data_IF_302702701499
#
_entry.id   IF_302702701499
#
_cell.length_a   1.000
_cell.length_b   1.000
_cell.length_c   1.000
_cell.angle_alpha   90.00
_cell.angle_beta   90.00
_cell.angle_gamma   90.00
#
_symmetry.space_group_name_H-M   'P 1'
#
loop_
_entity.id
_entity.type
_entity.pdbx_description
1 polymer ?
#
# COMPACT_ATOMS: atom_id res chain seq x y z
N UNK A 1 18.35 -24.82 28.61
CA UNK A 1 16.74 -24.66 28.19
C UNK A 1 16.83 -23.68 29.27
N UNK A 2 15.34 -22.66 29.10
CA UNK A 2 14.48 -21.71 30.14
C UNK A 2 14.44 -22.66 31.08
N UNK A 3 14.24 -22.43 31.93
CA UNK A 3 13.55 -23.59 33.04
C UNK A 3 12.14 -22.53 33.69
N UNK A 4 11.45 -22.92 33.53
CA UNK A 4 10.16 -21.90 33.33
C UNK A 4 10.02 -22.54 34.76
N UNK A 5 8.82 -21.37 35.88
CA UNK A 5 7.90 -22.09 36.57
C UNK A 5 7.27 -23.38 36.32
N UNK A 6 6.77 -24.26 37.10
CA UNK A 6 5.51 -25.36 37.01
C UNK A 6 4.38 -24.22 36.72
N UNK A 7 3.78 -24.05 35.45
CA UNK A 7 2.96 -23.68 35.38
C UNK A 7 1.42 -24.03 35.69
N UNK A 8 0.40 -23.88 36.50
CA UNK A 8 -0.70 -23.84 36.65
C UNK A 8 -1.82 -24.27 35.74
N UNK A 9 -1.67 -23.63 34.04
CA UNK A 9 -2.32 -23.83 33.33
C UNK A 9 -1.37 -23.29 31.88
N UNK A 10 -1.63 -23.92 30.92
CA UNK A 10 -1.61 -23.26 29.06
C UNK A 10 -1.97 -23.45 28.29
N UNK A 11 -2.33 -22.12 28.01
CA UNK A 11 -3.34 -22.27 26.77
C UNK A 11 -2.89 -21.56 25.44
N UNK A 12 -3.61 -21.77 24.45
CA UNK A 12 -3.17 -21.32 23.32
C UNK A 12 -3.90 -19.48 23.24
N UNK A 13 -3.49 -18.83 22.48
CA UNK A 13 -3.96 -17.47 22.55
C UNK A 13 -5.41 -17.64 22.01
N UNK A 14 -5.62 -18.60 21.07
CA UNK A 14 -6.76 -18.77 20.49
C UNK A 14 -8.11 -19.23 21.72
N UNK A 15 -7.43 -20.14 22.76
CA UNK A 15 -7.78 -20.81 23.37
C UNK A 15 -8.25 -19.81 25.09
N UNK A 16 -7.67 -18.31 25.36
CA UNK A 16 -7.28 -17.68 25.93
C UNK A 16 -8.65 -16.77 26.94
N UNK A 17 -9.81 -17.72 26.51
CA UNK A 17 -10.88 -17.42 27.42
C UNK A 17 -11.46 -18.06 28.34
N UNK A 18 -10.47 -19.33 28.29
CA UNK A 18 -10.01 -20.53 29.12
C UNK A 18 -9.23 -20.24 30.71
N UNK A 19 -8.55 -19.15 30.61
CA UNK A 19 -7.92 -18.42 31.47
C UNK A 19 -8.46 -18.43 32.58
N UNK A 20 -8.28 -18.48 34.06
CA UNK A 20 -8.39 -18.09 34.89
C UNK A 20 -9.08 -16.84 35.53
N UNK A 21 -10.23 -16.49 36.09
CA UNK A 21 -10.88 -14.82 36.33
C UNK A 21 -9.88 -14.40 37.79
N UNK A 22 -8.74 -14.98 38.11
CA UNK A 22 -7.78 -15.17 39.27
C UNK A 22 -6.44 -14.22 38.51
N UNK A 23 -5.72 -13.07 39.72
CA UNK A 23 -4.77 -12.72 40.07
C UNK A 23 -3.86 -13.66 38.99
N UNK A 24 -2.64 -13.24 38.89
CA UNK A 24 -1.71 -13.92 38.20
C UNK A 24 -0.49 -12.97 37.36
N UNK A 25 0.78 -13.93 37.30
CA UNK A 25 1.88 -13.52 36.38
C UNK A 25 1.44 -14.76 35.14
N UNK A 26 1.46 -13.95 33.69
CA UNK A 26 1.66 -14.68 33.17
C UNK A 26 2.79 -14.89 31.77
N UNK A 27 2.54 -15.76 31.25
CA UNK A 27 4.34 -15.71 30.58
C UNK A 27 3.77 -16.08 28.98
N UNK A 28 4.15 -15.10 27.95
CA UNK A 28 3.88 -15.78 26.51
C UNK A 28 4.88 -15.61 25.73
N UNK A 29 4.61 -17.50 25.33
CA UNK A 29 5.23 -18.67 24.47
C UNK A 29 5.16 -18.68 23.21
N UNK A 30 6.29 -18.40 22.02
CA UNK A 30 5.91 -18.90 21.17
C UNK A 30 7.12 -20.02 20.34
N UNK A 31 5.72 -20.77 19.70
CA UNK A 31 6.31 -21.94 19.20
C UNK A 31 6.84 -22.96 20.18
N UNK A 32 5.95 -22.91 21.53
CA UNK A 32 6.64 -24.12 22.85
C UNK A 32 8.14 -23.57 23.20
N UNK A 33 9.39 -22.49 22.90
CA UNK A 33 10.40 -22.69 22.88
C UNK A 33 11.27 -21.25 23.32
N UNK A 34 10.01 -20.03 22.96
CA UNK A 34 10.73 -18.66 22.78
C UNK A 34 9.50 -18.54 23.93
N UNK A 35 10.36 -17.30 25.24
CA UNK A 35 9.36 -16.81 25.61
C UNK A 35 9.76 -15.36 24.98
N UNK A 36 8.34 -14.78 25.05
CA UNK A 36 8.23 -13.28 24.49
C UNK A 36 7.74 -12.16 25.32
N UNK A 37 7.11 -12.69 26.13
CA UNK A 37 6.95 -11.70 27.07
C UNK A 37 6.14 -12.10 28.62
N UNK A 38 6.70 -11.13 29.39
CA UNK A 38 5.98 -11.82 31.02
C UNK A 38 5.33 -10.43 31.23
N UNK A 39 3.79 -10.89 32.03
CA UNK A 39 3.21 -9.50 32.50
C UNK A 39 2.15 -10.18 34.05
N UNK A 40 1.83 -9.33 34.45
CA UNK A 40 1.10 -9.47 35.57
C UNK A 40 -0.94 -9.23 35.21
N UNK A 41 -1.33 -9.68 35.59
CA UNK A 41 -2.88 -8.94 35.74
C UNK A 41 -3.33 -9.61 37.01
N UNK A 42 -4.40 -8.49 37.54
CA UNK A 42 -5.65 -8.69 38.41
C UNK A 42 -6.71 -10.04 38.20
N UNK A 43 -6.45 -9.98 36.71
CA UNK A 43 -7.99 -10.60 36.30
C UNK A 43 -7.00 -11.51 35.10
N UNK A 44 -6.80 -12.64 35.25
CA UNK A 44 -5.73 -13.36 33.64
C UNK A 44 -6.72 -13.21 32.13
N UNK A 45 -8.10 -13.46 32.92
CA UNK A 45 -9.19 -13.89 31.73
C UNK A 45 -9.41 -12.36 31.17
N UNK A 46 -9.59 -11.48 31.93
CA UNK A 46 -9.93 -10.29 31.23
C UNK A 46 -9.02 -9.39 30.59
N UNK A 47 -7.95 -9.49 31.33
CA UNK A 47 -6.54 -8.95 30.57
C UNK A 47 -6.52 -9.48 29.55
N UNK A 48 -7.14 -10.44 28.99
CA UNK A 48 -6.23 -11.56 27.59
C UNK A 48 -8.06 -11.69 26.77
N UNK A 49 -8.91 -10.49 27.39
CA UNK A 49 -10.28 -10.70 26.25
C UNK A 49 -9.50 -10.13 24.76
N UNK A 50 -8.81 -9.28 24.54
CA UNK A 50 -8.38 -8.96 23.12
C UNK A 50 -8.72 -7.05 22.85
N UNK A 51 -9.27 -6.65 23.41
CA UNK A 51 -8.86 -5.06 23.53
C UNK A 51 -8.05 -4.47 24.82
N UNK A 52 -8.02 -5.45 26.33
CA UNK A 52 -7.39 -5.07 27.23
C UNK A 52 -5.64 -4.87 27.43
N UNK A 53 -5.13 -5.78 26.21
CA UNK A 53 -3.71 -6.38 26.73
C UNK A 53 -3.07 -5.52 25.88
N UNK A 54 -2.56 -4.45 25.60
CA UNK A 54 -1.66 -3.43 24.74
C UNK A 54 -0.69 -4.10 23.67
N UNK A 55 -0.19 -5.48 23.92
CA UNK A 55 0.28 -6.53 23.04
C UNK A 55 -0.50 -7.39 22.26
N UNK A 56 -1.89 -7.79 22.26
CA UNK A 56 -2.81 -8.53 21.89
C UNK A 56 -2.84 -8.49 20.22
N UNK A 57 -2.41 -7.67 19.40
CA UNK A 57 -2.72 -7.32 17.96
C UNK A 57 -0.96 -7.60 17.64
N UNK A 58 0.09 -7.47 18.58
CA UNK A 58 1.51 -7.86 17.88
C UNK A 58 1.48 -9.51 18.10
N UNK A 59 0.94 -9.93 18.89
CA UNK A 59 0.93 -11.24 19.07
C UNK A 59 0.27 -12.56 18.38
N UNK A 60 -1.35 -11.70 18.13
CA UNK A 60 -1.99 -12.48 17.46
C UNK A 60 -1.99 -12.83 16.18
N UNK A 61 -0.77 -11.93 15.88
CA UNK A 61 -0.60 -12.08 13.98
C UNK A 61 1.01 -13.08 13.77
N UNK A 62 1.06 -13.00 15.45
CA UNK A 62 2.34 -14.30 14.96
C UNK A 62 1.56 -15.53 14.92
N UNK A 63 0.28 -15.85 15.12
CA UNK A 63 -0.47 -16.83 14.96
C UNK A 63 -1.14 -17.06 16.33
N UNK A 64 -2.65 -17.29 15.92
CA UNK A 64 -3.08 -17.65 17.51
C UNK A 64 -2.74 -19.08 18.26
N UNK A 65 -2.53 -19.71 17.32
CA UNK A 65 -1.89 -21.69 17.32
C UNK A 65 -0.59 -21.45 17.83
N UNK A 66 0.27 -20.51 17.23
CA UNK A 66 1.31 -20.59 17.69
C UNK A 66 2.03 -19.64 19.20
N UNK A 67 1.22 -18.77 19.76
CA UNK A 67 1.41 -18.19 21.12
C UNK A 67 0.41 -19.54 22.26
N UNK A 68 1.40 -19.76 23.09
CA UNK A 68 0.58 -20.23 24.45
C UNK A 68 0.87 -19.46 25.35
N UNK A 69 -0.44 -19.26 26.20
CA UNK A 69 -0.09 -18.18 27.43
C UNK A 69 0.05 -19.79 28.65
N UNK A 70 0.91 -19.42 29.24
CA UNK A 70 1.28 -20.32 30.79
C UNK A 70 0.87 -19.43 31.97
N UNK A 71 0.30 -19.41 33.14
CA UNK A 71 0.24 -18.73 33.95
C UNK A 71 0.38 -19.65 35.59
N UNK A 72 0.87 -18.71 36.54
CA UNK A 72 0.83 -19.21 37.92
C UNK A 72 0.22 -17.98 38.29
N UNK A 73 -0.50 -18.49 39.41
CA UNK A 73 -1.35 -17.72 40.14
C UNK A 73 -0.88 -16.94 41.25
N UNK A 74 -0.88 -15.53 41.81
CA UNK A 74 -0.18 -14.87 42.93
C UNK A 74 -1.01 -13.60 43.54
N UNK A 75 -1.13 -13.37 44.54
CA UNK A 75 -2.02 -12.64 45.37
C UNK A 75 -1.57 -11.54 44.57
N UNK A 76 -2.52 -10.32 44.80
CA UNK A 76 -2.52 -8.97 44.07
C UNK A 76 -1.43 -8.09 44.59
N UNK A 77 -0.88 -8.10 46.07
CA UNK A 77 0.12 -7.71 46.79
C UNK A 77 1.36 -7.83 45.97
N UNK A 78 1.43 -9.58 45.66
CA UNK A 78 2.45 -10.07 45.05
C UNK A 78 3.15 -9.50 43.68
N UNK A 79 2.15 -9.27 42.83
CA UNK A 79 2.67 -8.74 41.32
C UNK A 79 3.48 -8.38 40.63
N UNK A 80 3.56 -7.09 41.49
CA UNK A 80 4.44 -6.26 41.18
C UNK A 80 6.05 -6.73 41.48
N UNK A 81 6.40 -7.51 42.59
CA UNK A 81 7.24 -7.79 42.84
C UNK A 81 8.18 -8.95 42.19
N UNK A 82 6.68 -9.71 41.53
CA UNK A 82 7.70 -10.77 41.02
C UNK A 82 6.87 -10.94 39.74
N UNK A 83 6.42 -10.36 38.98
CA UNK A 83 6.89 -9.74 37.79
C UNK A 83 8.44 -9.06 37.24
N UNK A 84 8.36 -8.10 38.45
CA UNK A 84 10.22 -8.11 38.16
C UNK A 84 10.97 -8.51 37.75
N UNK A 85 10.74 -9.59 39.27
CA UNK A 85 11.71 -10.53 39.52
C UNK A 85 11.72 -11.59 37.88
N UNK A 86 11.03 -12.21 37.31
CA UNK A 86 10.57 -13.59 36.26
C UNK A 86 10.99 -12.43 35.15
N UNK A 87 10.90 -11.16 34.88
CA UNK A 87 11.49 -10.20 34.15
C UNK A 87 13.05 -9.89 34.06
N UNK A 88 13.35 -10.00 35.36
CA UNK A 88 15.47 -10.01 35.84
C UNK A 88 15.75 -11.29 35.29
N UNK A 89 15.25 -12.49 35.71
CA UNK A 89 15.69 -13.48 35.54
C UNK A 89 15.61 -14.47 34.27
N UNK A 90 14.19 -14.16 33.38
CA UNK A 90 14.20 -14.50 32.18
C UNK A 90 14.19 -13.52 31.25
N UNK A 91 14.27 -12.77 31.38
CA UNK A 91 14.92 -11.24 30.34
C UNK A 91 13.75 -11.61 28.82
N UNK A 92 12.79 -11.26 28.96
CA UNK A 92 11.95 -11.82 27.79
C UNK A 92 11.99 -10.55 26.95
N UNK A 93 11.97 -11.03 25.62
CA UNK A 93 12.47 -10.95 24.36
C UNK A 93 11.56 -8.94 24.31
N UNK A 94 10.00 -9.03 24.35
CA UNK A 94 9.50 -7.96 24.54
C UNK A 94 9.11 -6.93 25.30
N UNK A 95 9.48 -7.53 26.67
CA UNK A 95 9.17 -7.05 27.82
C UNK A 95 10.12 -5.23 28.24
N UNK A 96 11.57 -5.30 27.77
CA UNK A 96 12.20 -3.89 27.32
C UNK A 96 11.63 -3.37 25.65
N UNK A 97 11.03 -4.19 24.99
CA UNK A 97 10.76 -3.56 23.12
C UNK A 97 9.47 -2.53 23.70
N UNK A 98 9.91 -1.18 22.95
CA UNK A 98 9.22 -0.14 22.44
C UNK A 98 7.61 -1.43 22.02
N UNK A 99 6.43 -1.02 22.44
CA UNK A 99 5.09 -1.29 21.37
C UNK A 99 4.67 -1.32 19.95
N UNK A 100 5.10 -1.55 19.17
CA UNK A 100 5.14 -1.40 17.78
C UNK A 100 3.61 -0.61 17.82
N UNK A 101 3.34 0.71 17.34
CA UNK A 101 1.92 1.74 17.51
C UNK A 101 1.56 0.95 15.84
N UNK A 102 0.60 -0.08 16.06
CA UNK A 102 0.21 -0.76 14.64
C UNK A 102 -0.72 0.45 13.74
N UNK A 103 -0.21 1.00 13.06
CA UNK A 103 -0.62 1.90 11.64
C UNK A 103 -1.82 0.40 11.06
N UNK A 104 -3.11 0.74 11.17
CA UNK A 104 -3.02 -0.14 9.82
C UNK A 104 -2.30 0.20 8.79
N UNK A 105 -1.98 -1.34 8.08
CA UNK A 105 -1.17 -1.18 6.83
C UNK A 105 -2.71 -0.62 5.72
N UNK A 106 -2.58 0.69 5.49
CA UNK A 106 -3.40 1.17 4.18
C UNK A 106 -3.54 0.02 3.11
N UNK A 107 -5.05 0.35 2.95
CA UNK A 107 -5.58 -1.06 2.07
C UNK A 107 -4.56 -1.54 1.20
N UNK A 108 -4.56 -2.31 0.56
CA UNK A 108 -3.44 -2.90 -0.37
C UNK A 108 -3.33 -2.46 -1.96
N UNK A 109 -4.93 -2.20 -1.51
CA UNK A 109 -5.26 -1.38 -3.08
C UNK A 109 -5.39 0.20 -2.91
N UNK A 110 -5.22 1.04 -1.91
CA UNK A 110 -5.17 1.81 -1.42
C UNK A 110 -3.35 2.53 -1.48
N UNK A 111 -2.56 1.48 -0.82
CA UNK A 111 -0.97 1.21 -0.97
C UNK A 111 -1.07 1.22 -2.26
N UNK A 112 -1.20 0.46 -2.98
CA UNK A 112 -1.35 0.36 -4.52
C UNK A 112 -1.63 0.91 -5.75
N UNK A 113 -2.73 1.86 -5.08
CA UNK A 113 -2.90 3.28 -5.70
C UNK A 113 -1.62 4.97 -5.71
N UNK A 114 -1.37 4.48 -3.95
CA UNK A 114 -0.57 5.96 -3.65
C UNK A 114 0.36 5.07 -4.59
N UNK A 115 1.27 4.00 -4.56
CA UNK A 115 2.47 3.88 -5.00
C UNK A 115 2.59 4.45 -6.44
N UNK A 116 1.01 4.05 -7.35
CA UNK A 116 1.24 4.33 -8.78
C UNK A 116 0.96 5.85 -9.15
N UNK A 117 0.22 6.35 -8.04
CA UNK A 117 -0.04 8.26 -7.77
C UNK A 117 1.43 8.72 -7.63
N UNK A 118 2.10 8.24 -6.54
CA UNK A 118 3.44 8.55 -6.27
C UNK A 118 4.41 8.51 -7.24
N UNK A 119 4.21 7.48 -7.96
CA UNK A 119 5.11 6.95 -9.38
C UNK A 119 5.18 8.15 -10.29
N UNK A 120 3.91 8.13 -10.56
CA UNK A 120 3.33 9.52 -11.06
C UNK A 120 3.72 10.58 -10.53
N UNK A 121 2.88 11.25 -9.72
CA UNK A 121 3.06 12.75 -8.75
C UNK A 121 4.37 13.10 -8.53
N UNK A 122 5.26 12.19 -8.26
CA UNK A 122 6.63 12.43 -7.42
C UNK A 122 7.67 11.49 -7.59
N UNK A 123 8.93 11.73 -8.38
CA UNK A 123 9.51 10.11 -8.73
C UNK A 123 9.88 9.58 -7.62
N UNK A 124 9.13 8.66 -6.85
CA UNK A 124 9.15 8.38 -5.29
C UNK A 124 9.82 7.05 -5.19
N UNK A 125 11.20 7.54 -6.16
CA UNK A 125 12.29 6.38 -5.40
C UNK A 125 13.11 7.32 -5.61
N UNK A 126 14.56 7.16 -5.06
CA UNK A 126 15.97 8.00 -4.96
C UNK A 126 16.47 7.61 -6.47
N UNK A 127 15.77 6.61 -6.98
CA UNK A 127 16.18 6.19 -8.68
C UNK A 127 15.81 7.03 -9.71
N UNK A 128 16.28 8.22 -9.81
CA UNK A 128 17.34 8.46 -10.46
C UNK A 128 18.25 7.94 -10.54
N UNK A 129 19.21 6.38 -10.09
CA UNK A 129 20.04 5.89 -9.70
C UNK A 129 19.94 4.46 -10.27
N UNK A 130 20.10 3.91 -11.45
CA UNK A 130 20.67 2.88 -11.81
C UNK A 130 21.68 2.31 -11.14
N UNK A 131 21.86 1.24 -10.15
CA UNK A 131 23.17 0.49 -10.24
C UNK A 131 23.40 -0.12 -11.19
N UNK A 132 24.22 -0.22 -11.66
CA UNK A 132 25.16 -1.51 -12.62
C UNK A 132 25.26 -2.32 -12.00
N UNK A 133 25.65 -3.66 -12.33
CA UNK A 133 26.12 -4.90 -11.95
C UNK A 133 27.88 -4.94 -11.21
N UNK A 134 28.37 -3.65 -11.42
CA UNK A 134 30.01 -3.01 -10.54
C UNK A 134 29.29 -2.42 -9.52
N UNK A 135 28.47 -1.51 -8.89
CA UNK A 135 27.90 -1.01 -8.08
C UNK A 135 27.88 0.26 -8.34
N UNK A 136 28.24 0.62 -9.12
CA UNK A 136 28.33 1.84 -9.81
C UNK A 136 26.82 2.82 -10.01
N UNK A 137 26.92 3.88 -9.60
CA UNK A 137 25.41 4.71 -9.60
C UNK A 137 25.19 6.03 -10.69
N UNK A 138 24.92 5.73 -11.37
CA UNK A 138 24.44 6.70 -12.72
C UNK A 138 23.17 7.29 -12.81
N UNK A 139 22.98 8.38 -12.60
CA UNK A 139 21.96 9.47 -12.85
C UNK A 139 21.12 8.93 -14.13
N UNK A 140 20.15 8.53 -13.86
CA UNK A 140 18.94 8.17 -15.03
C UNK A 140 18.79 9.54 -15.67
N UNK A 141 18.85 9.63 -16.83
CA UNK A 141 18.64 10.61 -18.26
C UNK A 141 17.18 11.57 -18.12
N UNK A 142 17.39 12.56 -18.35
CA UNK A 142 15.70 13.42 -18.33
C UNK A 142 14.74 12.70 -19.03
N UNK A 143 15.02 11.99 -20.04
CA UNK A 143 13.80 11.00 -20.60
C UNK A 143 13.55 9.77 -19.88
N UNK A 144 13.98 9.36 -19.15
CA UNK A 144 13.62 8.28 -18.47
C UNK A 144 13.00 8.59 -17.32
N UNK A 145 12.58 9.97 -17.07
CA UNK A 145 11.53 10.49 -15.72
C UNK A 145 10.33 9.69 -16.59
N UNK A 146 9.39 9.79 -15.05
CA UNK A 146 7.87 9.47 -15.49
C UNK A 146 7.19 10.62 -15.51
N UNK A 147 6.83 10.94 -16.88
CA UNK A 147 5.73 12.14 -17.09
C UNK A 147 4.65 11.43 -17.66
N UNK A 148 3.85 12.92 -17.14
CA UNK A 148 1.88 12.39 -17.38
C UNK A 148 1.23 13.57 -16.81
N UNK A 149 -0.07 13.28 -16.61
CA UNK A 149 -1.16 14.15 -16.43
C UNK A 149 -2.55 13.56 -16.63
N UNK A 150 -3.58 14.47 -15.59
CA UNK A 150 -4.71 13.21 -15.59
C UNK A 150 -5.44 14.42 -16.55
N UNK A 151 -5.55 13.83 -17.60
CA UNK A 151 -6.60 14.22 -18.92
C UNK A 151 -8.16 14.72 -18.32
N UNK A 152 -8.71 13.67 -17.52
CA UNK A 152 -9.83 14.17 -16.59
C UNK A 152 -10.89 12.64 -16.23
N UNK A 153 -12.05 12.80 -15.72
CA UNK A 153 -12.79 11.95 -15.58
C UNK A 153 -14.45 11.81 -16.61
N UNK A 154 -14.54 10.54 -16.85
CA UNK A 154 -16.51 9.89 -17.03
C UNK A 154 -16.72 9.32 -16.47
N UNK A 155 -17.78 8.97 -16.46
CA UNK A 155 -18.74 8.05 -15.85
C UNK A 155 -19.53 7.14 -17.28
N UNK A 156 -19.33 5.68 -17.01
CA UNK A 156 -18.91 4.37 -17.69
C UNK A 156 -20.15 3.45 -16.54
N UNK A 157 -21.26 2.87 -17.17
CA UNK A 157 -21.72 1.81 -16.78
C UNK A 157 -21.85 2.10 -14.96
N UNK A 158 -22.09 3.04 -14.17
CA UNK A 158 -21.91 3.32 -12.93
C UNK A 158 -20.83 3.58 -12.35
N UNK A 159 -19.22 3.48 -12.98
CA UNK A 159 -18.33 3.12 -11.99
C UNK A 159 -17.69 4.83 -13.04
N UNK A 160 -17.13 5.34 -12.05
CA UNK A 160 -15.64 6.44 -12.28
C UNK A 160 -14.60 6.16 -12.94
N UNK A 161 -14.19 6.89 -14.21
CA UNK A 161 -12.89 6.78 -14.12
C UNK A 161 -12.12 7.73 -14.62
N UNK A 162 -10.87 7.49 -13.79
CA UNK A 162 -9.74 8.75 -14.25
C UNK A 162 -9.10 8.51 -15.20
N UNK A 163 -9.11 9.24 -15.90
CA UNK A 163 -7.84 8.82 -17.33
C UNK A 163 -6.69 9.64 -17.04
N UNK A 164 -5.49 9.05 -16.87
CA UNK A 164 -4.15 9.24 -16.54
C UNK A 164 -3.12 9.01 -18.08
N UNK A 165 -2.91 10.30 -18.79
CA UNK A 165 -2.28 10.14 -19.61
C UNK A 165 -0.44 10.07 -19.78
N UNK A 166 0.26 9.16 -19.94
CA UNK A 166 1.52 9.14 -19.76
C UNK A 166 2.51 8.90 -20.63
N UNK A 167 3.70 9.94 -20.55
CA UNK A 167 4.66 9.87 -21.57
C UNK A 167 5.33 8.59 -22.20
N UNK A 168 5.90 7.95 -21.54
CA UNK A 168 6.67 7.06 -21.33
C UNK A 168 7.02 6.21 -20.01
N UNK A 169 7.29 4.97 -20.23
CA UNK A 169 7.81 3.64 -19.66
C UNK A 169 6.94 3.22 -18.32
N UNK A 170 5.32 3.21 -18.37
CA UNK A 170 4.57 3.01 -17.08
C UNK A 170 4.55 1.11 -17.28
N UNK A 171 4.50 1.40 -19.07
CA UNK A 171 3.85 0.19 -19.62
C UNK A 171 4.40 -1.26 -18.58
N UNK A 172 5.96 -1.65 -18.95
CA UNK A 172 6.36 -2.60 -18.22
C UNK A 172 6.37 -2.57 -16.65
N UNK A 173 6.04 -1.25 -15.91
CA UNK A 173 6.07 -1.29 -14.66
C UNK A 173 4.37 -1.88 -14.36
N UNK A 174 3.42 -1.71 -14.97
CA UNK A 174 2.08 -1.91 -15.38
C UNK A 174 1.95 -3.22 -15.32
N UNK A 175 2.18 -4.21 -16.03
CA UNK A 175 2.44 -5.08 -16.68
C UNK A 175 2.64 -5.88 -15.62
N UNK A 176 3.79 -5.33 -14.73
CA UNK A 176 5.12 -6.52 -14.04
C UNK A 176 4.22 -6.27 -12.93
N UNK A 177 3.42 -5.26 -12.41
CA UNK A 177 2.68 -5.04 -11.24
C UNK A 177 1.45 -6.11 -11.50
N UNK A 178 0.79 -6.10 -12.45
CA UNK A 178 -0.71 -6.81 -12.93
C UNK A 178 -0.03 -8.28 -12.85
N UNK A 179 0.92 -8.85 -13.06
CA UNK A 179 1.16 -9.87 -12.74
C UNK A 179 1.66 -10.48 -11.46
N UNK A 180 1.95 -9.33 -10.66
CA UNK A 180 2.27 -9.94 -9.68
C UNK A 180 1.21 -10.65 -9.04
N UNK A 181 1.23 -12.07 -8.07
CA UNK A 181 0.16 -12.35 -7.18
C UNK A 181 -0.86 -12.04 -6.04
N UNK A 182 -0.23 -11.14 -5.64
CA UNK A 182 -1.32 -10.06 -4.86
C UNK A 182 -2.18 -9.24 -5.11
N UNK A 183 -1.50 -8.63 -6.51
CA UNK A 183 -1.91 -7.25 -7.23
C UNK A 183 -2.80 -7.28 -8.60
N UNK A 184 -2.70 -8.67 -8.79
CA UNK A 184 -3.43 -8.83 -10.39
C UNK A 184 -4.97 -8.77 -10.08
N UNK A 185 -5.43 -8.84 -9.08
CA UNK A 185 -6.99 -8.86 -9.17
C UNK A 185 -7.37 -7.20 -8.70
N UNK A 186 -6.28 -5.95 -8.78
CA UNK A 186 -6.78 -4.90 -8.72
C UNK A 186 -6.47 -4.43 -10.61
N UNK A 187 -5.99 -5.06 -11.39
CA UNK A 187 -6.25 -4.98 -12.95
C UNK A 187 -7.14 -5.30 -13.22
N UNK A 188 -7.83 -4.68 -14.13
CA UNK A 188 -8.88 -5.37 -15.14
C UNK A 188 -8.25 -5.67 -16.18
N UNK A 189 -8.96 -7.36 -16.39
CA UNK A 189 -8.19 -8.04 -17.74
C UNK A 189 -7.77 -7.03 -18.64
N UNK A 190 -6.53 -6.95 -18.92
CA UNK A 190 -5.77 -6.76 -19.95
C UNK A 190 -6.41 -7.32 -21.32
N UNK A 191 -7.26 -6.59 -21.97
CA UNK A 191 -7.88 -7.58 -23.16
C UNK A 191 -7.01 -7.56 -24.16
N UNK A 192 -7.21 -8.60 -24.53
CA UNK A 192 -5.59 -9.27 -25.48
C UNK A 192 -5.44 -8.31 -26.52
N UNK A 193 -6.77 -7.34 -27.28
CA UNK A 193 -6.19 -6.37 -28.16
C UNK A 193 -5.57 -5.12 -28.03
N UNK A 194 -5.24 -4.60 -26.31
CA UNK A 194 -4.70 -3.91 -26.19
C UNK A 194 -3.52 -4.09 -24.98
N UNK A 195 -2.59 -5.21 -25.86
CA UNK A 195 -1.41 -5.01 -24.91
C UNK A 195 -0.15 -4.12 -25.41
N UNK A 196 0.02 -2.97 -24.47
CA UNK A 196 0.93 -2.22 -24.00
C UNK A 196 0.27 -0.79 -23.79
N UNK A 197 -0.67 -0.32 -24.73
CA UNK A 197 -0.69 1.49 -24.11
C UNK A 197 -1.55 1.81 -23.07
N UNK A 198 -2.68 0.54 -23.00
CA UNK A 198 -3.57 1.02 -22.13
C UNK A 198 -4.21 0.26 -20.54
N UNK A 199 -3.82 0.46 -19.58
CA UNK A 199 -3.67 0.07 -18.46
C UNK A 199 -4.97 -0.05 -17.70
N UNK A 200 -6.37 -0.28 -17.27
CA UNK A 200 -6.76 0.05 -16.26
C UNK A 200 -6.66 -0.68 -14.59
N UNK A 201 -6.87 -0.37 -13.49
CA UNK A 201 -6.99 -0.32 -12.09
C UNK A 201 -8.52 0.41 -11.79
N UNK A 202 -8.54 -1.22 -11.23
CA UNK A 202 -9.98 -0.87 -10.20
C UNK A 202 -9.72 -0.65 -8.44
N UNK A 203 -9.90 1.15 -8.06
CA UNK A 203 -9.94 1.42 -7.03
C UNK A 203 -11.41 1.10 -6.46
N UNK A 204 -12.26 0.15 -6.10
CA UNK A 204 -13.52 0.21 -5.35
C UNK A 204 -14.51 0.92 -5.82
N UNK A 205 -14.87 0.89 -7.40
CA UNK A 205 -15.53 1.47 -7.94
C UNK A 205 -15.07 2.89 -8.40
N UNK A 206 -13.90 3.14 -8.62
CA UNK A 206 -13.31 4.01 -9.58
C UNK A 206 -12.21 3.74 -10.26
N UNK A 207 -11.91 3.59 -11.84
CA UNK A 207 -11.30 2.82 -12.49
C UNK A 207 -10.28 3.56 -12.88
N UNK A 208 -9.20 4.02 -12.89
CA UNK A 208 -8.07 4.14 -13.59
C UNK A 208 -7.71 3.99 -14.50
N UNK A 209 -7.50 4.58 -15.17
CA UNK A 209 -7.14 4.11 -16.94
C UNK A 209 -5.96 5.14 -17.14
N UNK A 210 -4.75 4.32 -17.19
CA UNK A 210 -3.78 4.79 -18.06
C UNK A 210 -3.36 4.44 -19.25
N UNK A 211 -3.03 5.57 -19.74
CA UNK A 211 -2.70 5.41 -21.19
C UNK A 211 -1.49 6.31 -21.71
N UNK A 212 -0.67 5.29 -22.31
CA UNK A 212 0.63 5.52 -22.72
C UNK A 212 0.45 5.92 -24.38
N UNK A 213 1.68 7.35 -24.67
CA UNK A 213 1.61 8.13 -25.49
C UNK A 213 3.08 8.08 -25.97
N UNK A 214 3.90 6.59 -26.42
CA UNK A 214 5.21 5.77 -26.52
C UNK A 214 5.94 7.43 -27.39
N UNK A 215 5.82 7.24 -28.20
CA UNK A 215 5.89 8.02 -29.46
C UNK A 215 5.86 9.69 -29.70
N UNK A 216 4.96 9.97 -29.21
CA UNK A 216 4.42 11.02 -29.16
C UNK A 216 3.85 11.76 -27.91
N UNK A 217 4.14 11.27 -26.65
CA UNK A 217 3.80 11.72 -25.39
C UNK A 217 4.65 13.15 -25.27
N UNK A 218 5.41 13.18 -26.07
CA UNK A 218 6.62 15.02 -25.74
C UNK A 218 5.76 15.88 -26.63
N UNK A 219 4.98 15.30 -28.19
CA UNK A 219 4.43 16.34 -28.71
C UNK A 219 3.26 16.98 -27.74
N UNK A 220 1.98 15.80 -27.27
CA UNK A 220 0.96 16.49 -26.65
C UNK A 220 1.26 16.88 -25.30
N UNK A 221 2.22 16.87 -25.40
CA UNK A 221 2.67 17.68 -23.82
C UNK A 221 3.06 18.87 -24.07
N UNK A 222 3.80 19.36 -24.94
CA UNK A 222 4.23 20.52 -25.69
C UNK A 222 3.28 21.24 -25.91
N UNK A 223 2.02 20.15 -26.48
CA UNK A 223 0.81 21.54 -27.58
C UNK A 223 0.12 21.65 -26.01
N UNK A 224 0.08 20.96 -25.07
CA UNK A 224 -0.64 20.74 -24.03
C UNK A 224 -0.52 22.13 -23.00
N UNK A 225 1.17 22.18 -21.94
CA UNK A 225 1.57 22.35 -21.45
C UNK A 225 3.29 22.83 -21.80
N UNK A 226 3.45 23.55 -22.75
CA UNK A 226 4.29 24.33 -23.78
C UNK A 226 5.08 24.96 -22.24
N UNK A 227 4.62 25.71 -21.44
CA UNK A 227 5.39 26.43 -20.53
C UNK A 227 6.22 25.17 -19.47
N UNK A 228 5.79 23.56 -19.61
CA UNK A 228 6.08 23.00 -18.39
C UNK A 228 7.70 22.23 -19.00
N UNK A 229 7.97 22.53 -20.19
CA UNK A 229 9.06 21.75 -21.37
C UNK A 229 10.52 22.21 -20.65
N UNK A 230 10.69 23.43 -20.21
CA UNK A 230 12.02 24.05 -19.76
C UNK A 230 11.94 23.97 -18.53
N UNK A 231 11.40 23.34 -17.59
CA UNK A 231 11.55 23.12 -16.30
C UNK A 231 12.04 22.05 -15.83
N UNK A 232 12.79 21.89 -15.07
CA UNK A 232 13.04 20.19 -14.74
C UNK A 232 12.50 19.68 -13.92
N UNK A 233 10.86 19.77 -13.85
CA UNK A 233 9.80 18.67 -13.34
C UNK A 233 9.54 17.62 -13.41
N UNK A 234 10.56 17.03 -12.20
CA UNK A 234 10.36 15.60 -12.21
C UNK A 234 8.94 14.98 -11.64
N UNK A 235 8.07 14.70 -11.99
CA UNK A 235 6.80 14.06 -11.36
C UNK A 235 5.71 14.29 -12.75
N UNK A 236 4.71 13.60 -12.60
CA UNK A 236 3.21 13.82 -13.41
C UNK A 236 2.74 15.39 -12.34
N UNK A 237 3.08 16.81 -12.52
CA UNK A 237 1.93 17.47 -12.66
C UNK A 237 0.70 16.90 -12.43
N UNK A 238 -0.38 16.65 -11.40
CA UNK A 238 -1.48 16.37 -11.65
C UNK A 238 -1.93 18.38 -11.93
N UNK A 239 -2.00 18.25 -13.43
CA UNK A 239 -2.86 20.06 -14.17
C UNK A 239 -4.00 19.11 -14.16
N UNK A 240 -4.89 20.01 -13.60
CA UNK A 240 -6.40 19.62 -14.24
C UNK A 240 -6.16 19.94 -16.11
N UNK A 241 -6.68 19.66 -16.65
CA UNK A 241 -6.44 19.96 -17.97
C UNK A 241 -8.05 21.07 -17.95
N UNK A 242 -7.35 21.98 -18.51
CA UNK A 242 -8.39 23.51 -18.28
C UNK A 242 -9.40 23.59 -19.59
N UNK A 243 -8.77 23.01 -20.70
CA UNK A 243 -9.42 22.85 -21.53
C UNK A 243 -9.34 21.68 -22.74
N UNK A 244 -10.28 20.51 -22.34
CA UNK A 244 -10.73 19.67 -22.72
C UNK A 244 -10.39 19.10 -24.61
N UNK A 245 -10.74 19.99 -25.06
CA UNK A 245 -10.62 20.57 -26.85
C UNK A 245 -8.79 20.94 -26.97
N UNK A 246 -8.16 20.72 -26.02
CA UNK A 246 -6.74 20.95 -26.78
C UNK A 246 -6.30 19.59 -26.59
N UNK A 247 -6.99 18.50 -25.75
CA UNK A 247 -6.29 17.43 -25.75
C UNK A 247 -6.76 16.67 -26.98
N UNK A 248 -8.07 16.56 -27.22
CA UNK A 248 -8.57 16.20 -28.97
C UNK A 248 -7.44 16.78 -29.83
N UNK A 249 -7.39 18.27 -29.82
CA UNK A 249 -6.57 18.56 -30.87
C UNK A 249 -5.02 18.19 -31.36
N UNK A 250 -4.71 17.95 -29.87
CA UNK A 250 -3.33 17.30 -29.53
C UNK A 250 -3.07 15.45 -30.01
N UNK A 251 -3.84 14.77 -29.71
CA UNK A 251 -4.35 13.45 -30.09
C UNK A 251 -4.30 13.56 -31.64
N UNK A 252 -5.54 14.24 -32.30
CA UNK A 252 -5.54 14.65 -33.69
C UNK A 252 -4.09 14.99 -34.35
N UNK A 253 -3.70 15.46 -33.88
CA UNK A 253 -2.55 16.05 -34.33
C UNK A 253 -1.28 14.99 -34.84
N UNK A 254 -1.41 13.71 -34.02
CA UNK A 254 -0.13 12.15 -34.15
C UNK A 254 -0.50 11.81 -35.08
N UNK A 255 0.63 11.54 -35.76
CA UNK A 255 0.67 10.69 -37.02
C UNK A 255 -0.03 9.46 -37.04
N UNK A 256 -0.95 9.26 -37.86
CA UNK A 256 -1.85 8.00 -37.83
C UNK A 256 -0.81 6.98 -38.68
N UNK A 257 -0.02 6.05 -37.40
CA UNK A 257 0.28 4.86 -37.74
C UNK A 257 0.78 3.82 -36.34
N UNK A 258 0.87 2.42 -36.25
CA UNK A 258 0.79 1.96 -35.53
C UNK A 258 -0.07 1.92 -34.23
N UNK A 259 -0.61 2.59 -33.52
CA UNK A 259 -1.64 2.83 -32.47
C UNK A 259 -2.95 3.42 -32.38
N UNK A 260 -3.52 3.15 -33.63
CA UNK A 260 -4.58 3.71 -34.20
C UNK A 260 -5.96 3.35 -33.27
N UNK A 261 -5.69 2.43 -32.64
CA UNK A 261 -6.73 1.75 -31.43
C UNK A 261 -6.41 2.71 -30.29
N UNK A 262 -5.34 2.85 -29.91
CA UNK A 262 -5.01 4.14 -28.93
C UNK A 262 -5.75 5.54 -29.14
N UNK A 263 -4.97 5.89 -30.26
CA UNK A 263 -5.65 7.20 -30.67
C UNK A 263 -7.22 7.41 -30.96
N UNK A 264 -7.90 6.15 -31.27
CA UNK A 264 -9.23 6.17 -31.18
C UNK A 264 -9.74 5.56 -29.90
N UNK A 265 -9.10 5.09 -29.10
CA UNK A 265 -9.63 5.38 -27.74
C UNK A 265 -9.93 6.47 -27.14
N UNK A 266 -8.34 7.25 -26.76
CA UNK A 266 -8.58 8.68 -26.51
C UNK A 266 -9.44 9.56 -26.72
N UNK A 267 -10.10 9.22 -28.49
CA UNK A 267 -10.65 10.43 -29.03
C UNK A 267 -12.36 9.78 -28.41
N UNK A 268 -12.40 8.73 -28.30
CA UNK A 268 -13.70 8.26 -28.01
C UNK A 268 -13.76 8.70 -26.76
N UNK A 269 -12.72 9.03 -25.74
CA UNK A 269 -12.76 9.73 -23.94
C UNK A 269 -13.38 11.32 -24.23
N UNK A 270 -12.33 11.63 -25.32
CA UNK A 270 -12.53 13.38 -24.98
C UNK A 270 -13.92 13.66 -25.37
N UNK A 271 -14.31 13.25 -25.79
CA UNK A 271 -16.05 12.88 -26.37
C UNK A 271 -17.28 12.94 -24.84
N UNK A 272 -16.36 12.09 -24.12
CA UNK A 272 -17.00 12.27 -22.87
C UNK A 272 -16.19 12.61 -21.59
N UNK A 273 -15.30 12.91 -21.69
CA UNK A 273 -14.50 14.45 -20.93
C UNK A 273 -14.96 15.15 -19.89
N UNK A 274 -15.34 14.69 -18.75
CA UNK A 274 -15.20 16.26 -17.74
C UNK A 274 -14.33 16.58 -17.33
N UNK A 275 -13.99 18.27 -17.26
CA UNK A 275 -13.40 18.65 -16.32
C UNK A 275 -12.87 18.00 -14.79
N UNK A 276 -11.88 17.99 -14.18
CA UNK A 276 -11.99 17.77 -12.83
C UNK A 276 -12.48 18.94 -12.12
N UNK A 277 -13.56 19.10 -11.32
CA UNK A 277 -14.07 19.95 -10.44
C UNK A 277 -12.74 20.61 -10.07
N UNK A 278 -12.82 22.36 -9.73
CA UNK A 278 -11.66 22.69 -8.80
C UNK A 278 -11.88 21.97 -7.27
N UNK A 279 -12.19 21.58 -6.59
CA UNK A 279 -12.33 21.10 -5.65
C UNK A 279 -12.37 19.64 -5.69
N UNK A 280 -11.76 18.95 -7.14
CA UNK A 280 -11.44 17.67 -6.66
C UNK A 280 -10.30 17.18 -5.53
N UNK A 281 -10.61 16.46 -4.57
CA UNK A 281 -9.81 15.56 -3.70
C UNK A 281 -10.26 14.22 -3.80
N UNK A 282 -9.01 13.33 -3.94
CA UNK A 282 -9.59 12.19 -3.74
C UNK A 282 -9.93 11.73 -2.63
N UNK A 283 -10.93 11.41 -2.74
CA UNK A 283 -12.02 11.42 -1.02
C UNK A 283 -11.22 10.47 -0.73
N UNK A 284 -10.39 10.10 0.31
CA UNK A 284 -9.72 9.33 0.90
C UNK A 284 -11.12 7.83 1.61
N UNK A 285 -11.97 8.24 1.89
CA UNK A 285 -13.02 7.45 1.74
C UNK A 285 -13.54 6.45 1.18
N UNK A 286 -13.73 7.34 0.07
CA UNK A 286 -14.24 5.97 -1.16
C UNK A 286 -13.01 5.14 -1.59
N UNK A 287 -11.51 5.45 -1.60
CA UNK A 287 -10.57 4.44 -1.19
C UNK A 287 -10.21 3.20 -0.11
N UNK A 288 -11.34 3.17 0.19
CA UNK A 288 -11.17 2.50 1.95
C UNK A 288 -12.06 0.75 1.83
#
# INVERSE_FOLDING_TARGET
MINFPKFEGQFTLRQRHQLPPSPGIYFVIHNKSQLLYIGQAKNLRERWSGKSHHRYKQLARKGLDKITLGYIQAPVDELEWREKEYIKLLSPALNSSKVKQFIPKTSPRFSELQRLLKLASNPLFPSVQWKHSKGQTIPREPWDLFRGFVAGVYQEQAKLHIVVVCQQNMGDLLWKSSNHRTKKRFYLQVQPQYRSPIFFFDARQVIFSFVEIFNYGEQVFEQLYPHLLDSQVVGVTLKKLVNPACLRIGIQSLPAQENDLVQNYLLSICDKLQPLPDNFTLDEKLLW
#
